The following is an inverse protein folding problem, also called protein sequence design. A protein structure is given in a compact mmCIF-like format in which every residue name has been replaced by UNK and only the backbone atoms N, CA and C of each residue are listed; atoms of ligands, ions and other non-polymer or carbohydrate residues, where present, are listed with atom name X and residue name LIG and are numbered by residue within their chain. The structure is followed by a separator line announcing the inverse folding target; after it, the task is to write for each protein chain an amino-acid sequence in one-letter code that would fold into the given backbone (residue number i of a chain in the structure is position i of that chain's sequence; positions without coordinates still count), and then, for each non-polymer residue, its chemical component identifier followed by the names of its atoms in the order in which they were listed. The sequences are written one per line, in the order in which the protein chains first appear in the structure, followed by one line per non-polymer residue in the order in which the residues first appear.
data_IF_720593662034
#
_entry.id   IF_720593662034
#
_cell.length_a   1.000
_cell.length_b   1.000
_cell.length_c   1.000
_cell.angle_alpha   90.00
_cell.angle_beta   90.00
_cell.angle_gamma   90.00
#
_symmetry.space_group_name_H-M   'P 1'
#
loop_
_entity.id
_entity.type
_entity.pdbx_description
1 polymer ?
#
# COMPACT_ATOMS: atom_id res chain seq x y z
N UNK A 1 34.61 12.74 2.90
CA UNK A 1 33.89 13.50 2.37
C UNK A 1 32.79 14.12 2.50
N UNK A 2 32.28 15.27 2.72
CA UNK A 2 31.20 15.98 3.32
C UNK A 2 29.79 15.88 2.42
N UNK A 3 28.84 14.83 2.86
CA UNK A 3 28.00 14.68 2.35
C UNK A 3 26.90 15.92 2.43
N UNK A 4 26.63 15.84 1.50
CA UNK A 4 25.33 17.22 1.47
C UNK A 4 24.60 17.03 2.72
N UNK A 5 24.26 17.76 3.75
CA UNK A 5 23.33 17.23 4.65
C UNK A 5 22.23 17.62 4.27
N UNK A 6 21.04 16.73 4.41
CA UNK A 6 19.44 17.21 4.28
C UNK A 6 19.10 18.36 4.61
N UNK A 7 19.18 19.42 3.68
CA UNK A 7 18.24 20.62 4.40
C UNK A 7 16.61 20.73 4.43
N UNK A 8 16.35 20.73 5.90
CA UNK A 8 15.18 21.16 6.23
C UNK A 8 14.41 22.23 6.34
N UNK A 9 13.19 22.97 5.73
CA UNK A 9 12.43 23.85 5.74
C UNK A 9 11.95 23.74 6.77
N UNK A 10 11.65 24.76 7.68
CA UNK A 10 10.27 24.58 9.02
C UNK A 10 8.74 24.92 7.94
N UNK A 11 8.74 25.09 7.00
CA UNK A 11 7.31 25.82 6.03
C UNK A 11 6.91 24.51 5.89
N UNK A 12 8.16 23.71 5.53
CA UNK A 12 7.73 22.19 4.92
C UNK A 12 6.76 21.41 5.58
N UNK A 13 7.59 20.91 7.41
CA UNK A 13 7.17 20.38 8.04
C UNK A 13 5.79 20.96 8.56
N UNK A 14 6.04 22.28 8.93
CA UNK A 14 4.13 23.14 9.01
C UNK A 14 3.23 22.69 8.29
N UNK A 15 3.79 22.57 6.97
CA UNK A 15 2.81 22.45 5.52
C UNK A 15 2.11 20.79 6.01
N UNK A 16 3.10 19.58 6.22
CA UNK A 16 2.92 18.31 5.82
C UNK A 16 1.50 18.30 7.78
N UNK A 17 2.42 19.11 8.68
CA UNK A 17 1.70 18.90 10.10
C UNK A 17 -0.18 19.55 9.75
N UNK A 18 0.16 20.62 8.96
CA UNK A 18 -1.22 21.45 9.41
C UNK A 18 -2.48 20.74 8.00
N UNK A 19 -1.54 20.26 7.01
CA UNK A 19 -2.62 20.08 5.86
C UNK A 19 -2.64 18.34 5.48
N UNK A 20 -1.77 17.62 5.96
CA UNK A 20 -1.69 16.14 5.87
C UNK A 20 -2.18 15.46 7.33
N UNK A 21 -1.35 15.74 8.27
CA UNK A 21 -1.39 15.02 9.64
C UNK A 21 -2.13 15.13 10.78
N UNK A 22 -2.56 16.72 11.17
CA UNK A 22 -3.26 17.12 11.81
C UNK A 22 -5.29 16.70 11.61
N UNK A 23 -5.12 16.96 10.20
CA UNK A 23 -6.44 16.71 9.85
C UNK A 23 -7.27 15.48 9.72
N UNK A 24 -5.88 14.60 9.00
CA UNK A 24 -6.45 12.80 9.35
C UNK A 24 -5.80 12.15 10.76
N UNK A 25 -5.68 12.90 11.53
CA UNK A 25 -5.85 12.36 12.73
C UNK A 25 -7.37 12.20 13.63
N UNK A 26 -7.59 11.28 13.71
CA UNK A 26 -8.68 10.72 14.14
C UNK A 26 -8.98 11.71 15.79
N UNK A 27 -7.87 11.22 16.85
CA UNK A 27 -7.55 11.35 17.94
C UNK A 27 -7.13 12.82 18.24
N UNK A 28 -7.87 13.55 18.73
CA UNK A 28 -8.17 15.43 18.74
C UNK A 28 -7.07 15.63 20.09
N UNK A 29 -7.12 14.50 20.80
CA UNK A 29 -6.07 15.01 22.04
C UNK A 29 -4.54 14.43 21.57
N UNK A 30 -3.95 13.47 20.66
CA UNK A 30 -3.01 13.52 20.20
C UNK A 30 -2.78 15.15 19.73
N UNK A 31 -3.69 15.36 18.59
CA UNK A 31 -3.62 17.05 18.16
C UNK A 31 -3.02 18.20 19.15
N UNK A 32 -4.31 18.10 19.81
CA UNK A 32 -4.20 19.44 20.94
C UNK A 32 -2.93 19.10 21.70
N UNK A 33 -1.94 17.86 22.20
CA UNK A 33 -1.04 18.15 23.07
C UNK A 33 0.10 18.20 22.50
N UNK A 34 0.33 18.06 20.84
CA UNK A 34 1.12 18.58 19.87
C UNK A 34 1.30 20.06 19.77
N UNK A 35 0.33 20.71 19.54
CA UNK A 35 -0.46 22.25 19.38
C UNK A 35 0.39 22.50 21.20
N UNK A 36 0.14 22.31 22.19
CA UNK A 36 1.11 23.36 23.18
C UNK A 36 2.58 23.91 22.96
N UNK A 37 3.12 23.07 22.27
CA UNK A 37 4.55 23.13 22.41
C UNK A 37 4.51 23.39 20.72
N UNK A 38 3.71 23.70 19.82
CA UNK A 38 3.85 23.50 18.08
C UNK A 38 5.50 23.68 17.55
N UNK A 39 5.62 25.11 17.73
CA UNK A 39 6.82 25.74 17.07
C UNK A 39 8.14 24.46 17.74
N UNK A 40 8.43 24.29 19.00
CA UNK A 40 9.12 23.47 19.57
C UNK A 40 9.27 21.95 18.86
N UNK A 41 8.76 21.43 18.72
CA UNK A 41 8.18 20.25 17.62
C UNK A 41 8.47 20.53 16.94
N UNK A 42 8.29 21.24 16.17
CA UNK A 42 8.23 21.10 14.70
C UNK A 42 9.64 21.57 14.38
N UNK A 43 10.89 22.00 15.63
CA UNK A 43 12.25 22.66 15.59
C UNK A 43 12.71 21.12 15.86
N UNK A 44 12.36 20.90 16.51
CA UNK A 44 12.96 19.15 17.36
C UNK A 44 12.92 18.25 15.84
N UNK A 45 11.85 18.04 15.34
CA UNK A 45 11.69 17.10 14.09
C UNK A 45 12.52 17.81 12.86
N UNK A 46 12.87 18.62 12.84
CA UNK A 46 13.86 19.16 11.76
C UNK A 46 15.35 18.90 12.57
N UNK A 47 15.38 19.46 13.57
CA UNK A 47 17.02 18.74 14.42
C UNK A 47 17.03 17.57 14.01
N UNK A 48 15.92 16.13 13.90
CA UNK A 48 15.96 14.83 14.08
C UNK A 48 16.62 14.43 12.54
N UNK A 49 15.75 15.27 11.73
CA UNK A 49 16.13 14.91 9.97
C UNK A 49 17.51 15.18 9.68
N UNK A 50 17.93 16.69 10.21
CA UNK A 50 19.12 16.70 9.86
C UNK A 50 20.07 16.40 9.98
N UNK A 51 19.94 15.27 11.12
CA UNK A 51 20.83 14.94 12.29
C UNK A 51 21.64 13.33 11.76
N UNK A 52 20.76 13.25 11.01
CA UNK A 52 20.80 11.96 10.51
C UNK A 52 21.10 10.29 10.82
N UNK A 53 20.43 10.67 12.67
CA UNK A 53 20.50 9.24 13.42
C UNK A 53 18.83 9.09 13.73
N UNK A 54 17.64 9.20 12.86
CA UNK A 54 16.37 8.99 12.71
C UNK A 54 16.12 7.45 13.01
N UNK A 55 15.82 7.13 13.84
CA UNK A 55 14.58 5.84 14.03
C UNK A 55 13.57 6.45 14.43
N UNK A 56 12.72 5.14 14.36
CA UNK A 56 11.33 5.32 14.59
C UNK A 56 11.08 4.80 16.30
N UNK A 57 10.77 5.63 17.38
CA UNK A 57 11.10 5.71 18.68
C UNK A 57 10.29 4.38 18.98
N UNK A 58 9.09 4.06 18.64
CA UNK A 58 7.48 3.24 18.94
C UNK A 58 6.38 3.14 18.45
N UNK A 59 6.46 1.87 17.47
CA UNK A 59 5.28 1.47 17.09
C UNK A 59 3.86 1.70 18.32
N UNK A 60 2.87 2.42 17.93
CA UNK A 60 1.60 1.87 18.94
C UNK A 60 0.85 0.64 17.32
N UNK A 61 1.13 -0.32 17.61
CA UNK A 61 0.66 -1.77 17.24
C UNK A 61 -1.01 -2.06 17.55
N UNK A 62 -1.87 -2.19 16.80
CA UNK A 62 -2.84 -2.90 16.70
C UNK A 62 -3.87 -3.50 15.53
N UNK A 63 -4.69 -4.37 16.12
CA UNK A 63 -5.90 -5.24 15.03
C UNK A 63 -6.84 -4.19 14.28
N UNK A 64 -7.07 -4.20 12.94
CA UNK A 64 -8.10 -4.14 12.62
C UNK A 64 -9.28 -5.52 11.91
N UNK A 65 -10.05 -5.55 12.10
CA UNK A 65 -11.19 -6.12 11.61
C UNK A 65 -11.80 -7.06 10.38
N UNK A 66 -12.15 -5.03 9.96
CA UNK A 66 -12.69 -5.10 8.67
C UNK A 66 -12.26 -4.49 7.66
N UNK A 67 -11.99 -5.51 6.38
CA UNK A 67 -12.92 -6.28 6.14
C UNK A 67 -12.16 -7.98 6.66
N UNK A 68 -11.13 -7.79 7.14
CA UNK A 68 -10.15 -8.90 7.56
C UNK A 68 -9.45 -8.67 8.45
N UNK A 69 -8.99 -9.24 9.58
CA UNK A 69 -7.74 -8.64 10.15
C UNK A 69 -6.66 -8.73 9.36
N UNK A 70 -6.09 -7.61 10.40
CA UNK A 70 -4.49 -7.27 9.87
C UNK A 70 -4.14 -6.27 11.15
N UNK A 71 -2.69 -6.28 11.27
CA UNK A 71 -1.73 -5.69 12.18
C UNK A 71 -1.31 -4.50 11.52
N UNK A 72 -1.78 -3.22 12.35
CA UNK A 72 -1.76 -1.77 12.00
C UNK A 72 -0.71 -1.35 12.71
N UNK A 73 0.77 -0.29 12.08
CA UNK A 73 1.81 0.09 12.86
C UNK A 73 1.35 1.58 12.98
N UNK A 74 1.20 2.03 13.78
CA UNK A 74 0.54 3.54 13.74
C UNK A 74 1.94 4.59 14.49
N UNK A 75 2.27 5.24 14.49
CA UNK A 75 3.40 6.22 14.47
C UNK A 75 2.86 7.46 15.56
N UNK A 76 3.64 7.71 16.38
CA UNK A 76 3.53 9.19 17.34
C UNK A 76 3.38 9.88 16.33
N UNK A 77 3.22 11.33 16.82
CA UNK A 77 2.80 12.47 16.30
C UNK A 77 4.33 13.01 15.30
N UNK A 78 5.45 13.37 16.20
CA UNK A 78 6.61 13.60 15.87
C UNK A 78 7.09 12.56 14.60
N UNK A 79 6.57 10.88 14.58
CA UNK A 79 7.54 10.40 13.69
C UNK A 79 6.49 10.16 12.55
N UNK A 80 5.38 10.20 12.64
CA UNK A 80 4.57 10.32 11.37
C UNK A 80 4.57 11.44 10.38
N UNK A 81 4.85 12.68 11.17
CA UNK A 81 5.17 14.17 10.52
C UNK A 81 6.90 13.81 9.61
N UNK A 82 7.61 12.95 10.58
CA UNK A 82 8.45 12.54 9.71
C UNK A 82 8.48 11.83 8.66
N UNK A 83 7.47 10.64 8.94
CA UNK A 83 7.46 9.68 7.93
C UNK A 83 6.84 9.91 7.12
N UNK A 84 5.82 11.10 6.43
CA UNK A 84 5.22 12.26 5.58
C UNK A 84 6.44 12.81 5.14
N UNK A 85 7.31 13.40 5.68
CA UNK A 85 8.18 14.15 4.98
C UNK A 85 9.17 13.32 4.08
N UNK A 86 9.79 12.56 4.77
CA UNK A 86 10.64 11.58 4.40
C UNK A 86 10.10 10.85 2.84
N UNK A 87 8.59 11.03 2.80
CA UNK A 87 7.70 10.04 2.00
C UNK A 87 7.78 11.03 0.53
N UNK A 88 7.28 12.59 1.35
CA UNK A 88 6.99 13.73 -0.12
C UNK A 88 8.68 14.07 -0.16
N UNK A 89 9.46 14.52 0.14
CA UNK A 89 10.89 15.23 -0.07
C UNK A 89 12.05 14.25 -0.31
N UNK A 90 11.80 12.99 0.06
CA UNK A 90 12.94 12.14 -0.12
C UNK A 90 12.29 11.01 -1.08
N UNK A 91 11.81 10.06 -0.14
CA UNK A 91 10.99 9.01 -1.98
C UNK A 91 10.34 9.74 -2.96
N UNK A 92 9.57 10.40 -3.02
CA UNK A 92 8.63 10.34 -4.07
C UNK A 92 9.17 11.59 -5.12
N UNK A 93 10.00 12.64 -4.26
CA UNK A 93 10.67 13.34 -5.17
C UNK A 93 11.88 12.55 -5.85
N UNK A 94 12.43 11.83 -5.23
CA UNK A 94 13.36 11.53 -6.02
C UNK A 94 13.32 10.16 -7.00
N UNK A 95 12.20 9.38 -6.41
CA UNK A 95 11.98 7.77 -7.01
C UNK A 95 10.94 7.60 -7.49
N UNK A 96 9.79 8.35 -7.57
CA UNK A 96 8.87 8.52 -8.47
C UNK A 96 8.65 8.53 -9.88
N UNK A 97 9.74 9.34 -10.58
CA UNK A 97 10.03 9.25 -11.99
C UNK A 97 10.68 7.47 -12.52
N UNK A 98 11.29 6.79 -11.59
CA UNK A 98 11.05 6.08 -12.25
C UNK A 98 10.04 4.57 -12.20
N UNK A 99 9.00 4.83 -12.00
CA UNK A 99 7.69 4.21 -11.47
C UNK A 99 7.20 4.10 -13.37
N UNK A 100 6.72 3.18 -13.50
CA UNK A 100 5.84 3.20 -15.04
C UNK A 100 4.09 3.41 -14.55
N UNK A 101 3.63 4.20 -15.62
CA UNK A 101 2.65 4.66 -15.13
C UNK A 101 1.16 3.51 -15.11
N UNK A 102 0.97 2.79 -15.18
CA UNK A 102 0.72 1.44 -15.32
C UNK A 102 0.40 1.03 -13.47
N UNK A 103 1.50 1.38 -12.64
CA UNK A 103 1.75 1.18 -11.41
C UNK A 103 0.62 2.39 -10.65
N UNK A 104 -0.54 2.45 -10.22
CA UNK A 104 -1.40 3.08 -10.44
C UNK A 104 -2.00 3.48 -8.65
N UNK A 105 -0.63 2.64 -7.94
CA UNK A 105 -1.63 2.62 -6.43
C UNK A 105 -0.58 4.28 -5.69
N UNK A 106 -1.32 4.84 -5.05
CA UNK A 106 -0.68 5.51 -3.57
C UNK A 106 0.11 6.90 -4.38
N UNK A 107 0.05 7.35 -6.00
CA UNK A 107 0.68 8.28 -6.38
C UNK A 107 -0.65 9.35 -7.04
N UNK A 108 -0.40 10.54 -7.02
CA UNK A 108 -0.81 11.56 -7.42
C UNK A 108 -1.41 11.66 -8.06
N UNK A 109 -2.87 11.99 -8.76
CA UNK A 109 -3.82 11.92 -9.58
C UNK A 109 -4.15 10.60 -9.89
N UNK A 110 -3.44 9.37 -9.58
CA UNK A 110 -3.77 7.92 -9.69
C UNK A 110 -4.18 7.18 -8.77
N UNK A 111 -4.64 6.25 -8.85
CA UNK A 111 -5.18 5.41 -7.54
C UNK A 111 -6.31 4.46 -8.13
N UNK A 112 -7.76 4.34 -7.64
CA UNK A 112 -8.01 3.19 -7.78
C UNK A 112 -9.35 3.56 -8.59
N UNK A 113 -9.44 5.12 -8.70
CA UNK A 113 -10.25 4.71 -10.35
C UNK A 113 -9.89 4.95 -11.46
N UNK A 114 -8.29 5.42 -11.20
CA UNK A 114 -7.85 5.30 -12.44
C UNK A 114 -6.90 3.85 -12.83
N UNK A 115 -7.12 2.95 -11.78
CA UNK A 115 -7.17 2.00 -12.37
C UNK A 115 -7.89 1.00 -12.92
N UNK A 116 -8.81 1.04 -12.53
CA UNK A 116 -10.35 0.40 -12.78
C UNK A 116 -10.73 1.26 -14.57
N UNK A 117 -10.37 2.90 -14.54
CA UNK A 117 -10.63 3.10 -16.19
C UNK A 117 -9.27 2.24 -17.03
N UNK A 118 -7.44 2.28 -16.79
CA UNK A 118 -7.41 1.58 -17.40
C UNK A 118 -7.34 0.31 -17.69
N UNK A 119 -8.02 -0.55 -16.78
CA UNK A 119 -8.33 -1.44 -17.20
C UNK A 119 -10.01 -1.80 -17.90
N UNK A 120 -10.63 -1.25 -17.83
CA UNK A 120 -11.77 -1.15 -18.99
C UNK A 120 -11.16 -0.49 -20.28
N UNK A 121 -10.39 0.30 -20.29
CA UNK A 121 -9.40 0.49 -21.47
C UNK A 121 -8.88 -0.23 -22.40
N UNK A 122 -7.84 -1.41 -21.69
CA UNK A 122 -7.42 -2.35 -22.04
C UNK A 122 -8.29 -3.72 -22.59
N UNK A 123 -9.42 -3.67 -21.84
CA UNK A 123 -10.72 -4.97 -22.40
C UNK A 123 -10.92 -4.19 -23.61
N UNK A 124 -11.36 -2.50 -23.75
CA UNK A 124 -12.14 -2.28 -24.84
C UNK A 124 -11.10 -2.05 -25.73
N UNK A 125 -9.76 -1.87 -26.02
CA UNK A 125 -8.52 -2.30 -26.73
C UNK A 125 -8.40 -3.98 -27.66
N UNK A 126 -8.81 -5.03 -26.50
CA UNK A 126 -8.09 -6.14 -26.71
C UNK A 126 -9.53 -6.67 -27.84
N UNK A 127 -10.83 -6.27 -26.88
CA UNK A 127 -11.92 -6.91 -27.96
C UNK A 127 -11.68 -6.72 -29.54
N UNK A 128 -11.01 -5.84 -29.69
CA UNK A 128 -10.92 -5.55 -31.23
C UNK A 128 -10.25 -6.88 -32.26
N UNK A 129 -9.23 -7.48 -31.31
CA UNK A 129 -8.89 -8.83 -32.07
C UNK A 129 -9.39 -9.74 -31.14
N UNK A 130 -10.63 -9.87 -30.94
CA UNK A 130 -11.41 -11.13 -31.03
C UNK A 130 -11.19 -11.06 -29.46
N UNK A 131 -11.25 -12.79 -29.12
CA UNK A 131 -11.17 -13.53 -27.63
C UNK A 131 -9.73 -13.15 -26.88
N UNK A 132 -9.75 -12.48 -25.95
CA UNK A 132 -9.09 -12.53 -24.79
C UNK A 132 -8.81 -13.53 -23.53
N UNK A 133 -7.52 -12.81 -22.86
CA UNK A 133 -7.98 -13.75 -21.66
C UNK A 133 -6.85 -12.43 -20.59
N UNK A 134 -7.16 -12.56 -19.27
CA UNK A 134 -6.66 -12.19 -18.54
C UNK A 134 -5.83 -12.71 -17.45
N UNK A 135 -4.65 -12.43 -16.95
CA UNK A 135 -3.97 -13.13 -16.10
C UNK A 135 -3.85 -12.17 -14.94
N UNK A 136 -4.56 -12.57 -13.84
CA UNK A 136 -4.81 -12.37 -12.34
C UNK A 136 -3.22 -12.71 -11.77
N UNK A 137 -2.48 -11.97 -11.12
CA UNK A 137 -1.72 -12.55 -9.92
C UNK A 137 -1.74 -11.54 -9.00
N UNK A 138 -1.65 -12.35 -7.70
CA UNK A 138 -1.66 -12.01 -6.56
C UNK A 138 -0.33 -12.51 -5.57
N UNK A 139 0.28 -11.23 -4.81
CA UNK A 139 1.41 -11.88 -4.20
C UNK A 139 1.02 -12.24 -2.80
N UNK A 140 1.62 -12.95 -2.42
CA UNK A 140 1.33 -13.96 -0.74
C UNK A 140 2.36 -12.78 0.00
N UNK A 141 1.41 -12.45 1.19
CA UNK A 141 1.60 -11.55 2.14
C UNK A 141 2.41 -9.80 2.04
N UNK A 142 2.14 -10.08 1.16
CA UNK A 142 3.49 -9.00 0.17
C UNK A 142 4.13 -8.12 1.08
N UNK A 143 3.60 -6.55 1.90
CA UNK A 143 3.87 -6.18 3.14
C UNK A 143 5.23 -6.57 3.93
N UNK A 144 4.60 -7.94 4.10
CA UNK A 144 5.18 -8.81 5.01
C UNK A 144 7.20 -9.65 4.47
N UNK A 145 6.83 -9.63 3.25
CA UNK A 145 7.71 -10.84 2.54
C UNK A 145 8.76 -9.45 1.88
N UNK A 146 8.42 -8.33 1.86
CA UNK A 146 9.83 -7.26 0.99
C UNK A 146 11.08 -7.66 1.51
N UNK A 147 11.58 -7.56 1.19
CA UNK A 147 13.20 -8.16 1.54
C UNK A 147 13.87 -6.92 1.79
N UNK A 148 14.53 -6.77 3.47
CA UNK A 148 15.14 -5.10 3.59
C UNK A 148 16.47 -5.23 2.99
N UNK A 149 17.21 -6.23 2.33
CA UNK A 149 18.29 -6.18 1.73
C UNK A 149 18.32 -5.37 -0.31
N UNK A 150 17.48 -6.33 -0.35
CA UNK A 150 17.24 -6.16 -1.87
C UNK A 150 16.44 -4.79 -2.29
N UNK A 151 15.19 -4.11 -0.83
CA UNK A 151 14.91 -2.94 -1.21
C UNK A 151 16.10 -1.64 -1.29
N UNK A 152 16.90 -2.14 -0.30
CA UNK A 152 17.62 -1.49 0.37
C UNK A 152 18.93 -1.00 -0.99
N UNK A 153 19.33 -2.60 -2.08
CA UNK A 153 20.12 -2.51 -2.94
C UNK A 153 19.76 -1.43 -3.96
N UNK A 154 17.95 -1.40 -4.48
CA UNK A 154 17.54 -0.65 -4.93
C UNK A 154 17.37 0.57 -4.74
N UNK A 155 17.68 1.60 -3.82
CA UNK A 155 18.03 2.75 -3.59
C UNK A 155 19.15 3.18 -3.11
N UNK A 156 20.11 2.66 -2.63
CA UNK A 156 21.33 2.90 -2.13
C UNK A 156 21.53 4.04 -3.76
N UNK A 157 22.15 4.09 -4.67
CA UNK A 157 22.53 4.83 -5.83
C UNK A 157 21.98 5.81 -6.26
N UNK A 158 20.48 6.02 -5.45
CA UNK A 158 19.31 7.26 -6.50
C UNK A 158 19.27 7.92 -4.68
N UNK A 159 19.40 7.87 -3.49
CA UNK A 159 19.72 8.80 -2.68
C UNK A 159 21.03 9.19 -1.95
N UNK A 160 20.95 9.97 -1.56
CA UNK A 160 22.49 10.51 -0.60
C UNK A 160 22.49 9.72 0.25
N UNK A 161 23.63 9.87 0.84
CA UNK A 161 24.50 8.56 2.07
C UNK A 161 23.53 9.44 3.35
N UNK A 162 22.96 10.55 3.64
CA UNK A 162 22.58 10.63 4.90
C UNK A 162 20.45 10.56 4.74
N UNK A 163 19.93 10.68 3.31
CA UNK A 163 18.83 9.91 2.82
C UNK A 163 18.64 8.38 3.22
N UNK A 164 19.75 8.03 2.58
CA UNK A 164 19.21 6.33 2.36
C UNK A 164 19.37 6.32 3.99
N UNK A 165 20.63 6.63 4.72
CA UNK A 165 20.49 6.23 6.40
C UNK A 165 19.32 6.39 7.00
N UNK A 166 18.16 7.48 6.65
CA UNK A 166 17.19 7.60 7.34
C UNK A 166 16.42 6.74 6.79
N UNK A 167 16.20 6.28 5.54
CA UNK A 167 15.10 5.12 5.12
C UNK A 167 15.73 4.08 5.30
N UNK A 168 16.94 3.70 5.20
CA UNK A 168 17.29 2.32 5.88
C UNK A 168 17.07 2.17 7.29
N UNK A 169 16.64 2.78 8.47
CA UNK A 169 16.07 2.56 9.31
C UNK A 169 14.94 2.72 9.52
N UNK A 170 14.02 3.51 8.72
CA UNK A 170 12.53 3.54 8.54
C UNK A 170 12.56 1.76 7.84
N UNK A 171 13.09 1.54 6.98
CA UNK A 171 12.90 -0.20 6.29
C UNK A 171 13.23 -1.30 7.56
N UNK A 172 14.29 -1.08 8.53
CA UNK A 172 14.78 -1.68 9.63
C UNK A 172 13.51 -1.97 11.05
N UNK A 173 12.95 -1.25 11.00
CA UNK A 173 11.85 -0.97 11.68
C UNK A 173 10.73 -2.18 12.33
N UNK A 174 10.73 -2.91 11.24
CA UNK A 174 9.96 -4.02 11.67
C UNK A 174 10.59 -5.23 13.07
N UNK A 175 12.08 -4.81 12.98
CA UNK A 175 12.87 -5.97 13.27
C UNK A 175 13.18 -5.46 14.95
N UNK A 176 12.48 -4.69 15.38
CA UNK A 176 12.59 -4.08 16.56
C UNK A 176 11.84 -5.43 17.48
N UNK A 177 12.27 -5.92 18.45
CA UNK A 177 12.11 -7.18 19.20
C UNK A 177 10.58 -7.10 20.06
N UNK A 178 10.22 -5.77 20.15
CA UNK A 178 8.83 -5.81 20.45
C UNK A 178 7.75 -5.83 19.76
N UNK A 179 7.67 -5.90 18.35
CA UNK A 179 7.17 -6.06 17.36
C UNK A 179 6.29 -6.99 17.38
N UNK A 180 7.06 -8.16 17.04
CA UNK A 180 6.72 -9.61 17.06
C UNK A 180 6.00 -9.86 18.79
N UNK A 181 6.71 -9.35 19.40
CA UNK A 181 5.92 -9.67 21.11
C UNK A 181 4.36 -9.10 20.93
N UNK A 182 4.18 -7.54 20.70
CA UNK A 182 2.97 -7.03 20.59
C UNK A 182 2.24 -7.58 19.29
N UNK A 183 2.72 -8.64 18.58
CA UNK A 183 1.54 -8.97 17.93
C UNK A 183 0.93 -10.46 18.08
N UNK A 184 2.05 -11.19 18.88
CA UNK A 184 1.79 -12.57 19.41
C UNK A 184 0.29 -12.13 20.46
N UNK A 185 0.97 -11.13 21.40
CA UNK A 185 -0.15 -10.76 22.04
C UNK A 185 -1.01 -10.38 22.34
N UNK A 186 -1.78 -9.81 20.96
CA UNK A 186 -2.76 -9.37 19.89
C UNK A 186 -2.92 -10.36 19.47
N UNK A 187 -2.84 -11.34 18.56
CA UNK A 187 -3.30 -12.94 18.45
C UNK A 187 -4.14 -13.40 19.74
N UNK A 188 -3.21 -13.42 20.64
CA UNK A 188 -3.48 -13.94 21.78
C UNK A 188 -5.34 -13.53 22.10
N UNK A 189 -5.35 -12.25 22.25
CA UNK A 189 -6.42 -11.51 22.62
C UNK A 189 -7.32 -11.72 21.74
N UNK A 190 -7.50 -11.58 20.55
CA UNK A 190 -8.29 -11.84 19.58
C UNK A 190 -8.71 -13.35 19.40
N UNK A 191 -8.04 -14.61 19.23
CA UNK A 191 -8.37 -15.77 19.77
C UNK A 191 -9.17 -16.14 20.74
N UNK A 192 -8.91 -15.42 21.96
CA UNK A 192 -9.78 -15.47 23.10
C UNK A 192 -11.20 -14.30 22.91
N UNK A 193 -11.23 -13.51 22.57
CA UNK A 193 -12.74 -12.77 22.16
C UNK A 193 -13.67 -13.21 20.73
N UNK A 194 -12.95 -13.77 20.02
CA UNK A 194 -13.45 -13.71 18.82
C UNK A 194 -13.28 -15.42 18.03
N UNK A 195 -13.77 -16.46 18.72
CA UNK A 195 -13.64 -17.50 18.59
C UNK A 195 -14.00 -17.85 16.76
N UNK A 196 -15.19 -17.54 16.59
CA UNK A 196 -15.65 -17.76 15.72
C UNK A 196 -14.24 -17.70 13.93
N UNK A 197 -13.37 -16.04 14.11
CA UNK A 197 -12.20 -16.10 13.18
C UNK A 197 -11.28 -16.81 13.20
N UNK A 198 -11.38 -17.69 14.19
CA UNK A 198 -9.72 -18.50 14.79
C UNK A 198 -9.09 -18.20 13.29
N UNK A 199 -9.71 -19.16 12.58
CA UNK A 199 -8.57 -19.54 11.41
C UNK A 199 -8.08 -18.34 10.58
N UNK A 200 -8.73 -17.44 10.69
CA UNK A 200 -8.23 -15.88 9.96
C UNK A 200 -7.37 -15.22 10.78
N UNK A 201 -7.60 -15.58 12.39
CA UNK A 201 -6.51 -14.74 13.68
C UNK A 201 -4.87 -15.66 13.39
N UNK A 202 -4.92 -16.84 13.34
CA UNK A 202 -4.29 -17.91 13.37
C UNK A 202 -3.18 -17.38 12.15
N UNK A 203 -3.65 -17.12 11.03
CA UNK A 203 -3.17 -16.88 9.76
C UNK A 203 -2.32 -15.30 9.63
N UNK A 204 -2.65 -14.54 10.52
CA UNK A 204 -1.92 -13.15 10.90
C UNK A 204 -0.13 -13.27 11.14
N UNK A 205 0.35 -12.76 9.87
CA UNK A 205 2.01 -12.83 9.91
C UNK A 205 2.05 -12.17 10.99
N UNK A 206 3.52 -12.60 11.35
CA UNK A 206 4.70 -12.19 12.13
C UNK A 206 5.94 -11.83 11.12
N UNK A 207 6.46 -10.93 11.33
CA UNK A 207 7.43 -10.14 10.37
C UNK A 207 9.12 -10.98 10.50
N UNK A 208 9.54 -11.84 9.67
CA UNK A 208 10.49 -12.59 9.72
C UNK A 208 11.73 -11.23 9.85
N UNK A 209 12.70 -11.68 10.48
CA UNK A 209 14.47 -10.57 10.16
C UNK A 209 14.43 -9.90 9.12
N UNK A 210 14.87 -8.65 8.80
CA UNK A 210 14.89 -8.18 7.75
C UNK A 210 14.18 -8.26 6.67
N UNK A 211 12.62 -8.28 7.28
CA UNK A 211 11.54 -8.61 5.96
C UNK A 211 10.34 -8.07 6.27
N UNK A 212 9.92 -7.24 5.58
CA UNK A 212 8.58 -6.82 5.27
C UNK A 212 8.71 -5.02 6.03
N UNK A 213 7.86 -4.39 5.39
CA UNK A 213 7.34 -3.24 5.73
C UNK A 213 6.18 -3.18 6.98
N UNK A 214 6.25 -2.01 7.83
CA UNK A 214 4.75 -1.50 8.64
C UNK A 214 3.76 -1.09 7.92
N UNK A 215 2.62 -1.56 7.91
CA UNK A 215 1.06 -1.44 7.44
C UNK A 215 0.84 -0.47 8.42
N UNK A 216 0.29 0.79 7.44
CA UNK A 216 0.09 2.18 8.05
C UNK A 216 0.89 3.32 7.98
N UNK A 217 1.85 3.00 7.34
CA UNK A 217 2.87 3.72 7.05
C UNK A 217 2.94 4.85 5.64
N UNK A 218 3.32 5.57 5.51
CA UNK A 218 3.17 6.64 3.71
C UNK A 218 4.29 5.97 3.21
N UNK A 219 5.65 6.03 4.02
CA UNK A 219 7.04 5.47 3.41
C UNK A 219 6.88 4.44 2.96
N UNK A 220 5.97 3.19 3.81
CA UNK A 220 5.64 1.77 3.64
C UNK A 220 5.03 1.81 2.27
N UNK A 221 4.22 2.47 2.06
CA UNK A 221 2.98 2.38 0.50
C UNK A 221 3.98 2.70 -0.52
N UNK A 222 4.71 3.67 0.12
CA UNK A 222 5.51 4.23 -1.38
C UNK A 222 6.47 3.36 -2.24
N UNK A 223 7.62 2.89 -0.48
CA UNK A 223 8.47 1.66 -1.16
C UNK A 223 8.21 0.24 -1.44
N UNK A 224 6.94 -0.06 -1.39
CA UNK A 224 6.16 -1.33 -2.02
C UNK A 224 6.05 -1.04 -3.29
N UNK A 225 5.31 0.05 -3.56
CA UNK A 225 4.93 0.30 -5.29
C UNK A 225 6.53 0.15 -5.95
N UNK A 226 7.12 0.77 -5.24
CA UNK A 226 8.64 0.48 -5.38
C UNK A 226 9.67 -0.41 -5.97
N UNK A 227 9.39 -1.32 -4.95
CA UNK A 227 9.75 -2.13 -4.98
C UNK A 227 9.73 -3.06 -6.12
N UNK A 228 8.96 -3.23 -7.24
CA UNK A 228 8.91 -4.26 -8.50
C UNK A 228 9.06 -3.31 -9.25
N UNK A 229 9.26 -2.04 -9.47
CA UNK A 229 9.13 -0.75 -10.47
C UNK A 229 9.51 -1.71 -11.54
N UNK A 230 11.28 -2.20 -11.14
CA UNK A 230 11.99 -3.09 -12.20
C UNK A 230 10.90 -4.07 -13.21
N UNK A 231 10.40 -4.84 -12.20
CA UNK A 231 9.67 -6.04 -12.73
C UNK A 231 8.25 -5.36 -13.40
N UNK A 232 8.09 -4.30 -13.48
CA UNK A 232 6.83 -3.65 -14.12
C UNK A 232 7.51 -3.51 -15.61
N UNK A 233 8.27 -2.85 -15.43
CA UNK A 233 8.78 -2.82 -16.94
C UNK A 233 9.87 -3.41 -17.88
N UNK A 234 10.22 -4.76 -16.80
CA UNK A 234 10.58 -6.45 -17.95
C UNK A 234 9.05 -6.50 -18.41
N UNK A 235 7.98 -6.54 -17.91
CA UNK A 235 6.53 -7.03 -18.19
C UNK A 235 6.44 -6.36 -19.41
N UNK A 236 6.21 -5.24 -19.41
CA UNK A 236 5.80 -4.09 -20.46
C UNK A 236 6.78 -4.32 -21.49
N UNK A 237 8.48 -4.11 -21.60
CA UNK A 237 9.11 -3.74 -22.31
C UNK A 237 9.73 -5.60 -23.09
N UNK A 238 10.19 -6.57 -22.07
CA UNK A 238 10.64 -7.32 -22.31
C UNK A 238 10.16 -8.56 -22.53
N UNK A 239 8.69 -8.83 -21.63
CA UNK A 239 7.66 -9.94 -22.40
C UNK A 239 6.70 -9.32 -23.10
N UNK A 240 6.83 -7.90 -23.54
CA UNK A 240 5.97 -7.37 -24.41
C UNK A 240 4.54 -7.31 -23.98
N UNK A 241 4.19 -7.51 -22.83
CA UNK A 241 2.74 -7.51 -21.94
C UNK A 241 2.30 -5.90 -22.00
N UNK A 242 1.99 -5.62 -23.02
CA UNK A 242 1.77 -3.99 -22.95
C UNK A 242 0.49 -3.12 -21.91
N UNK A 243 -0.53 -4.26 -21.77
CA UNK A 243 -1.24 -4.06 -21.35
C UNK A 243 -1.94 -4.77 -20.10
N UNK A 244 -0.92 -4.14 -19.01
CA UNK A 244 -0.52 -4.71 -17.98
C UNK A 244 -1.33 -3.20 -16.32
N UNK A 245 -1.47 -3.49 -15.69
CA UNK A 245 -1.91 -2.55 -14.73
C UNK A 245 -1.87 -3.95 -12.94
N UNK A 246 -0.85 -2.45 -12.46
CA UNK A 246 -0.98 -2.57 -11.33
C UNK A 246 -1.38 -2.24 -10.11
N UNK A 247 -1.81 -2.29 -9.04
CA UNK A 247 -2.24 -1.79 -8.06
C UNK A 247 -1.62 -2.15 -6.26
N UNK A 248 -0.68 -2.07 -6.12
CA UNK A 248 0.14 -2.46 -4.76
C UNK A 248 0.70 -3.90 -5.78
N UNK A 249 -0.03 -5.01 -4.54
CA UNK A 249 -0.05 -6.85 -4.94
C UNK A 249 -0.43 -7.31 -6.21
N UNK A 250 -1.30 -7.14 -6.43
CA UNK A 250 -2.38 -7.17 -7.86
C UNK A 250 -2.61 -6.68 -9.24
N UNK A 251 -1.62 -7.53 -9.92
CA UNK A 251 -1.13 -7.08 -11.18
C UNK A 251 -2.64 -7.72 -11.87
N UNK A 252 -2.82 -7.46 -13.00
CA UNK A 252 -3.92 -7.55 -14.13
C UNK A 252 -2.81 -7.41 -15.65
N UNK A 253 -3.20 -8.43 -16.23
CA UNK A 253 -2.35 -8.53 -17.73
C UNK A 253 -3.31 -8.86 -18.69
N UNK A 254 -3.24 -8.38 -19.89
CA UNK A 254 -4.72 -8.69 -20.75
C UNK A 254 -4.04 -9.48 -21.70
N UNK A 255 -4.19 -10.57 -22.52
CA UNK A 255 -3.37 -10.95 -23.70
C UNK A 255 -4.46 -11.79 -24.93
N UNK A 256 -4.09 -11.89 -26.06
CA UNK A 256 -5.33 -12.21 -26.85
C UNK A 256 -4.82 -13.74 -27.21
N UNK A 257 -3.09 -13.66 -26.46
CA UNK A 257 -2.76 -15.19 -26.80
C UNK A 257 -2.83 -16.18 -25.19
N UNK A 258 -3.37 -16.77 -25.12
CA UNK A 258 -3.49 -17.50 -23.68
C UNK A 258 -2.02 -18.45 -23.38
N UNK A 259 -1.24 -18.98 -24.15
CA UNK A 259 -0.14 -19.35 -23.98
C UNK A 259 1.19 -18.52 -23.46
N UNK A 260 0.76 -17.45 -24.49
CA UNK A 260 1.66 -16.82 -23.86
C UNK A 260 1.91 -16.21 -22.78
N UNK A 261 0.60 -16.28 -21.47
CA UNK A 261 0.14 -15.56 -21.19
C UNK A 261 0.72 -16.92 -19.41
N UNK A 262 0.46 -18.36 -19.53
CA UNK A 262 1.06 -19.54 -19.03
C UNK A 262 2.60 -18.73 -19.11
N UNK A 263 3.28 -19.30 -20.16
CA UNK A 263 4.67 -19.27 -20.18
C UNK A 263 5.18 -17.78 -19.41
N UNK A 264 4.65 -16.96 -19.81
CA UNK A 264 4.97 -15.65 -18.74
C UNK A 264 5.13 -15.24 -16.84
N UNK A 265 3.42 -16.03 -17.06
CA UNK A 265 3.47 -16.30 -15.76
C UNK A 265 4.82 -16.92 -14.85
N UNK A 266 5.06 -18.27 -15.40
CA UNK A 266 5.82 -19.03 -14.68
C UNK A 266 7.36 -18.21 -14.85
N UNK A 267 7.30 -17.43 -15.98
CA UNK A 267 8.84 -16.56 -15.94
C UNK A 267 8.79 -15.43 -14.76
N UNK A 268 7.64 -14.29 -15.08
CA UNK A 268 7.07 -13.75 -13.38
C UNK A 268 7.56 -14.07 -12.30
N UNK A 269 6.91 -15.37 -12.16
CA UNK A 269 6.84 -15.86 -10.97
C UNK A 269 8.50 -16.45 -10.26
N UNK A 270 9.25 -16.64 -11.21
CA UNK A 270 10.77 -17.31 -11.43
C UNK A 270 11.38 -15.70 -10.65
N UNK A 271 11.09 -14.60 -11.57
CA UNK A 271 12.17 -13.59 -11.07
C UNK A 271 11.15 -12.99 -10.12
N UNK A 272 10.21 -13.45 -9.20
CA UNK A 272 9.53 -13.00 -7.91
C UNK A 272 10.25 -13.55 -7.44
N UNK A 273 10.40 -14.97 -7.39
CA UNK A 273 11.02 -15.99 -6.50
C UNK A 273 12.32 -15.54 -5.90
N UNK A 274 13.15 -15.26 -7.44
CA UNK A 274 14.56 -15.52 -7.46
C UNK A 274 15.30 -14.01 -7.04
N UNK A 275 14.59 -13.20 -7.51
CA UNK A 275 15.17 -11.54 -7.73
C UNK A 275 14.49 -10.93 -6.15
N UNK A 276 13.21 -11.31 -6.31
CA UNK A 276 12.28 -9.97 -4.98
C UNK A 276 12.26 -10.99 -3.69
N UNK A 277 12.72 -12.24 -3.78
CA UNK A 277 11.91 -13.31 -2.44
C UNK A 277 10.62 -12.85 -1.95
N UNK A 278 9.96 -12.96 -3.02
CA UNK A 278 8.25 -12.77 -3.18
C UNK A 278 7.91 -14.39 -3.86
N UNK A 279 6.54 -14.48 -2.95
CA UNK A 279 5.89 -16.22 -3.76
C UNK A 279 4.60 -15.73 -4.21
N UNK A 280 4.35 -15.93 -5.39
CA UNK A 280 2.81 -15.71 -6.03
C UNK A 280 2.06 -16.52 -4.99
N UNK A 281 0.63 -16.01 -4.67
CA UNK A 281 -0.87 -16.65 -4.38
C UNK A 281 -0.76 -17.70 -4.85
N UNK A 282 -0.93 -18.57 -5.58
CA UNK A 282 -1.50 -19.79 -6.20
C UNK A 282 -2.77 -19.77 -5.98
N UNK A 283 -3.20 -19.62 -4.93
CA UNK A 283 -5.13 -19.70 -5.26
C UNK A 283 -5.99 -18.59 -5.36
N UNK A 284 -5.03 -17.62 -5.58
CA UNK A 284 -5.67 -16.06 -6.30
C UNK A 284 -5.16 -15.71 -7.47
N UNK A 285 -3.94 -16.34 -8.02
CA UNK A 285 -3.55 -16.68 -9.22
C UNK A 285 -4.43 -17.22 -10.68
N UNK A 286 -4.72 -16.17 -11.32
CA UNK A 286 -5.44 -17.58 -12.23
C UNK A 286 -5.70 -16.45 -13.77
N UNK A 287 -5.63 -17.38 -14.60
CA UNK A 287 -6.09 -16.95 -16.24
C UNK A 287 -7.57 -17.16 -16.51
N UNK A 288 -8.11 -16.01 -16.78
CA UNK A 288 -9.63 -15.62 -16.22
C UNK A 288 -9.83 -15.43 -18.36
N UNK A 289 -11.28 -16.15 -18.88
CA UNK A 289 -11.56 -16.01 -20.10
C UNK A 289 -12.51 -14.79 -19.41
N UNK A 290 -12.19 -13.84 -20.95
CA UNK A 290 -13.18 -12.36 -21.09
C UNK A 290 -14.22 -12.59 -21.07
N UNK A 291 -14.90 -13.80 -21.44
CA UNK A 291 -16.45 -14.12 -20.87
C UNK A 291 -17.03 -14.02 -19.67
N UNK A 292 -15.73 -15.25 -18.91
CA UNK A 292 -16.17 -16.12 -17.42
C UNK A 292 -16.01 -14.67 -16.13
N UNK A 293 -15.66 -13.73 -16.52
CA UNK A 293 -15.37 -12.52 -15.90
C UNK A 293 -14.36 -12.44 -14.65
N UNK A 294 -13.81 -11.79 -14.35
CA UNK A 294 -12.83 -11.47 -13.21
C UNK A 294 -12.57 -10.30 -12.33
N UNK A 295 -12.05 -10.86 -10.95
CA UNK A 295 -12.92 -9.27 -9.93
C UNK A 295 -11.23 -8.53 -9.82
N UNK A 296 -11.37 -7.33 -9.97
CA UNK A 296 -10.71 -6.63 -9.23
C UNK A 296 -10.36 -5.21 -9.08
N UNK A 297 -9.78 -4.91 -7.57
CA UNK A 297 -10.61 -3.77 -6.77
C UNK A 297 -11.78 -4.17 -6.53
N UNK A 298 -12.44 -4.91 -5.74
CA UNK A 298 -13.56 -5.03 -5.77
C UNK A 298 -14.61 -4.76 -6.76
N UNK A 299 -14.55 -4.88 -8.13
CA UNK A 299 -15.24 -4.81 -8.83
C UNK A 299 -14.89 -6.10 -9.78
N UNK A 300 -16.11 -6.11 -10.05
CA UNK A 300 -16.22 -7.80 -11.23
C UNK A 300 -16.14 -7.34 -12.93
N UNK A 301 -15.42 -7.53 -13.64
CA UNK A 301 -15.59 -7.33 -14.93
C UNK A 301 -15.83 -8.15 -15.98
N UNK A 302 -16.62 -7.94 -16.81
CA UNK A 302 -16.86 -9.01 -17.96
C UNK A 302 -17.14 -8.65 -18.95
N UNK A 303 -17.36 -9.43 -20.55
CA UNK A 303 -17.70 -9.00 -21.53
C UNK A 303 -18.76 -9.86 -22.07
N UNK A 304 -20.04 -9.11 -22.27
CA UNK A 304 -21.36 -9.79 -22.91
C UNK A 304 -21.57 -9.10 -24.09
N UNK A 305 -22.14 -9.68 -25.02
CA UNK A 305 -22.40 -9.14 -26.34
C UNK A 305 -21.48 -7.91 -27.04
N UNK A 306 -20.18 -8.34 -26.81
CA UNK A 306 -19.29 -7.06 -26.86
C UNK A 306 -19.44 -6.09 -26.63
N UNK A 307 -19.98 -6.15 -24.89
CA UNK A 307 -20.19 -4.62 -24.13
C UNK A 307 -19.44 -5.13 -22.75
N UNK A 308 -18.23 -3.85 -22.41
CA UNK A 308 -17.38 -4.23 -21.13
C UNK A 308 -18.61 -3.75 -20.21
N UNK A 309 -18.86 -4.85 -19.01
CA UNK A 309 -19.75 -4.56 -18.23
C UNK A 309 -19.10 -4.72 -16.35
N UNK A 310 -18.92 -3.35 -15.81
CA UNK A 310 -18.48 -3.75 -14.80
C UNK A 310 -19.21 -3.27 -13.59
N UNK A 311 -19.07 -4.45 -12.51
CA UNK A 311 -20.32 -4.29 -11.32
C UNK A 311 -19.62 -4.22 -9.89
N UNK A 312 -20.19 -3.56 -9.17
CA UNK A 312 -19.57 -3.77 -8.13
C UNK A 312 -19.72 -4.94 -7.03
N UNK A 313 -18.79 -5.37 -6.26
CA UNK A 313 -18.90 -6.81 -5.80
C UNK A 313 -20.74 -7.02 -5.05
N UNK A 314 -20.86 -8.15 -4.90
CA UNK A 314 -22.28 -7.83 -4.04
C UNK A 314 -22.17 -7.61 -2.62
N UNK A 315 -21.04 -8.10 -2.10
CA UNK A 315 -20.34 -7.78 -0.55
C UNK A 315 -19.80 -6.53 -0.35
N UNK A 316 -19.31 -6.06 -1.28
CA UNK A 316 -18.72 -4.79 -0.83
C UNK A 316 -20.37 -3.75 -0.84
N UNK A 317 -21.62 -3.88 -1.91
CA UNK A 317 -22.61 -2.83 -1.79
C UNK A 317 -23.22 -3.40 -0.60
N UNK A 318 -23.74 -4.79 0.14
CA UNK A 318 -24.47 -5.03 1.73
C UNK A 318 -23.96 -4.27 2.38
N UNK A 319 -22.09 -4.06 2.49
CA UNK A 319 -21.70 -3.09 3.90
C UNK A 319 -21.74 -2.05 3.28
N UNK A 320 -21.89 -1.39 2.05
CA UNK A 320 -22.23 0.24 2.18
C UNK A 320 -23.53 0.41 2.41
N UNK A 321 -24.34 -0.38 2.02
CA UNK A 321 -25.85 0.05 2.50
C UNK A 321 -26.24 -0.07 3.99
N UNK A 322 -25.36 -0.96 4.27
CA UNK A 322 -24.88 -1.20 5.76
C UNK A 322 -24.54 0.02 7.04
N UNK A 323 -23.30 0.39 6.01
CA UNK A 323 -22.98 1.61 6.87
C UNK A 323 -23.49 3.05 6.55
N UNK A 324 -24.63 3.15 5.32
CA UNK A 324 -25.26 4.08 5.04
C UNK A 324 -26.55 3.97 5.99
N UNK A 325 -27.64 3.06 6.31
CA UNK A 325 -28.40 2.77 7.24
C UNK A 325 -27.85 3.20 8.69
N UNK A 326 -26.90 2.58 9.13
CA UNK A 326 -26.11 3.07 10.47
C UNK A 326 -26.04 4.43 10.36
N UNK A 327 -25.25 5.32 9.58
CA UNK A 327 -25.19 6.98 9.92
C UNK A 327 -26.22 7.35 9.29
N UNK A 328 -27.14 7.29 8.51
CA UNK A 328 -29.04 7.21 8.67
C UNK A 328 -29.36 7.55 9.95
N UNK A 329 -29.03 6.60 10.50
CA UNK A 329 -29.89 6.28 12.35
C UNK A 329 -28.97 7.04 13.13
N UNK A 330 -27.22 6.86 13.17
CA UNK A 330 -26.70 8.03 13.67
C UNK A 330 -26.96 9.80 13.50
N UNK A 331 -27.40 9.90 12.51
CA UNK A 331 -27.16 11.18 12.02
C UNK A 331 -29.22 11.80 12.61
N UNK A 332 -30.25 10.90 12.17
CA UNK A 332 -31.60 11.40 13.12
C UNK A 332 -31.46 10.94 14.17
N UNK A 333 -30.45 10.39 15.05
CA UNK A 333 -30.54 10.63 16.44
C UNK A 333 -29.66 11.87 16.95
N UNK A 334 -29.01 12.43 16.26
CA UNK A 334 -28.25 13.48 16.24
C UNK A 334 -26.85 13.30 17.18
N UNK A 335 -25.95 12.31 16.79
CA UNK A 335 -25.12 11.80 17.69
C UNK A 335 -23.87 12.63 16.17
N UNK A 336 -24.24 12.18 14.64
CA UNK A 336 -23.23 13.15 13.78
C UNK A 336 -23.73 14.23 13.27
N UNK A 337 -23.07 14.79 13.17
CA UNK A 337 -23.73 16.17 11.74
C UNK A 337 -24.19 15.86 10.46
N UNK A 338 -24.78 16.56 9.36
CA UNK A 338 -25.31 15.98 8.52
C UNK A 338 -23.81 16.48 7.48
N UNK A 339 -22.91 17.05 7.71
CA UNK A 339 -21.75 17.23 6.75
C UNK A 339 -20.98 15.97 6.75
N UNK A 340 -21.09 15.21 8.35
CA UNK A 340 -20.31 14.30 8.53
C UNK A 340 -20.87 12.68 7.92
N UNK A 341 -22.96 12.75 8.13
CA UNK A 341 -23.32 11.79 6.89
C UNK A 341 -23.04 12.01 5.94
N UNK A 342 -23.04 13.25 4.94
CA UNK A 342 -22.91 13.34 3.74
C UNK A 342 -21.35 12.96 3.32
N UNK A 343 -20.26 12.81 3.78
CA UNK A 343 -18.69 12.49 3.25
C UNK A 343 -18.62 11.14 3.87
N UNK A 344 -19.37 10.12 3.85
CA UNK A 344 -19.73 8.84 3.64
C UNK A 344 -20.12 8.20 2.53
#
# INVERSE_FOLDING_TARGET
MGGLKVKVKVSDILDIYENEVSINTKNKRKVYNFEKNKMENIYDIKSIIEGNNYRIYKYNIFSISSPKYRIVMSLNMKDKIINHYVSRFILISKLEKYLDIRNCATRKNMGYDYAINLVKRYIELNKKYGKFYILKIDISKYFYSIDHNVLKSMIIDKLSSDEYDIVSNIIDSTNYDYVNLCIKSIKNHLLNKDKNRKLEIDKLPLYEYDKGLPIGNMTSQFLSIFYLYELDHYIVNNLGLKYMVRYMDDYIIISNDKDKLKRELENISFILKDKYKLDINVNKTNIYDCYSGFEYLGYIFSVKNNRTIIRVKSQNNKRRLYNMKKNYYLYRMGYISFKRFFNF
#
